data_IF_754091484407
#
_entry.id   IF_754091484407
#
_cell.length_a   1.000
_cell.length_b   1.000
_cell.length_c   1.000
_cell.angle_alpha   90.00
_cell.angle_beta   90.00
_cell.angle_gamma   90.00
#
_symmetry.space_group_name_H-M   'P 1'
#
loop_
_entity.id
_entity.type
_entity.pdbx_description
1 polymer ?
#
# COMPACT_ATOMS: atom_id res chain seq x y z
N UNK A 1 12.36 14.33 -14.04
CA UNK A 1 12.10 12.82 -13.19
C UNK A 1 12.91 11.84 -12.95
N UNK A 2 13.58 11.98 -11.52
CA UNK A 2 14.60 11.39 -10.78
C UNK A 2 14.43 9.91 -11.68
N UNK A 3 15.84 9.46 -12.14
CA UNK A 3 15.67 7.68 -12.88
C UNK A 3 15.01 6.53 -11.95
N UNK A 4 15.65 7.11 -10.20
CA UNK A 4 15.14 6.05 -9.69
C UNK A 4 13.28 5.84 -9.13
N UNK A 5 12.76 7.36 -9.64
CA UNK A 5 11.78 7.10 -9.38
C UNK A 5 10.72 7.19 -10.29
N UNK A 6 11.25 6.82 -11.68
CA UNK A 6 10.97 6.19 -12.95
C UNK A 6 10.87 4.49 -12.63
N UNK A 7 11.44 3.84 -12.31
CA UNK A 7 11.91 2.44 -12.26
C UNK A 7 10.83 2.24 -10.62
N UNK A 8 10.66 2.96 -9.63
CA UNK A 8 9.95 2.82 -8.54
C UNK A 8 8.24 3.11 -9.23
N UNK A 9 7.96 3.74 -9.80
CA UNK A 9 6.47 3.88 -10.22
C UNK A 9 5.97 2.74 -11.00
N UNK A 10 6.88 2.68 -12.10
CA UNK A 10 6.85 1.56 -12.99
C UNK A 10 6.49 -0.20 -12.40
N UNK A 11 7.43 -0.07 -11.33
CA UNK A 11 7.50 -1.18 -10.51
C UNK A 11 6.05 -1.42 -10.11
N UNK A 12 5.82 -0.57 -8.84
CA UNK A 12 4.34 -0.30 -8.32
C UNK A 12 3.19 -0.20 -9.55
N UNK A 13 3.40 0.61 -10.32
CA UNK A 13 2.13 0.14 -11.36
C UNK A 13 2.40 -1.28 -11.96
N UNK A 14 3.07 -2.10 -12.05
CA UNK A 14 3.42 -3.36 -12.62
C UNK A 14 2.91 -4.52 -11.37
N UNK A 15 2.95 -3.93 -10.23
CA UNK A 15 2.34 -4.52 -9.32
C UNK A 15 0.80 -4.28 -8.94
N UNK A 16 0.26 -2.85 -9.06
CA UNK A 16 -0.93 -2.52 -9.37
C UNK A 16 -1.88 -2.90 -10.12
N UNK A 17 -1.26 -3.22 -11.15
CA UNK A 17 -1.70 -3.99 -12.75
C UNK A 17 -2.40 -5.45 -12.38
N UNK A 18 -1.30 -6.32 -11.95
CA UNK A 18 -1.39 -7.28 -11.71
C UNK A 18 -2.21 -7.91 -9.89
N UNK A 19 -2.18 -7.35 -9.49
CA UNK A 19 -3.09 -7.14 -8.07
C UNK A 19 -4.32 -6.62 -8.73
N UNK A 20 -5.35 -6.19 -8.91
CA UNK A 20 -5.86 -5.10 -10.11
C UNK A 20 -7.36 -6.30 -10.92
N UNK A 21 -5.93 -6.95 -11.90
CA UNK A 21 -5.99 -8.20 -12.38
C UNK A 21 -6.82 -9.68 -11.80
N UNK A 22 -5.73 -9.77 -10.48
CA UNK A 22 -6.37 -10.69 -9.63
C UNK A 22 -7.55 -10.24 -8.76
N UNK A 23 -7.92 -9.24 -8.83
CA UNK A 23 -9.00 -8.93 -8.04
C UNK A 23 -10.25 -8.58 -9.03
N UNK A 24 -10.06 -8.05 -10.30
CA UNK A 24 -11.53 -8.49 -10.97
C UNK A 24 -11.51 -10.25 -11.14
N UNK A 25 -10.41 -10.97 -11.44
CA UNK A 25 -10.69 -12.33 -11.93
C UNK A 25 -11.36 -13.22 -10.23
N UNK A 26 -10.59 -12.53 -9.10
CA UNK A 26 -11.64 -13.14 -7.86
C UNK A 26 -13.25 -12.46 -7.82
N UNK A 27 -13.34 -11.49 -8.66
CA UNK A 27 -14.78 -10.88 -8.41
C UNK A 27 -15.41 -11.51 -9.52
N UNK A 28 -14.85 -12.20 -10.26
CA UNK A 28 -16.05 -12.59 -11.42
C UNK A 28 -16.09 -14.29 -11.46
N UNK A 29 -15.10 -14.67 -10.07
CA UNK A 29 -15.53 -16.17 -9.74
C UNK A 29 -16.10 -16.32 -8.26
N UNK A 30 -16.27 -15.40 -7.52
CA UNK A 30 -16.68 -15.69 -6.09
C UNK A 30 -17.47 -14.62 -5.64
N UNK A 31 -18.64 -15.18 -5.13
CA UNK A 31 -20.02 -14.39 -4.71
C UNK A 31 -19.92 -13.12 -4.54
N UNK A 32 -20.67 -11.86 -4.97
CA UNK A 32 -20.27 -10.42 -4.26
C UNK A 32 -20.26 -10.71 -3.25
N UNK A 33 -21.36 -11.29 -1.95
CA UNK A 33 -21.62 -11.44 -0.40
C UNK A 33 -19.71 -11.43 0.17
N UNK A 34 -19.06 -12.10 -0.59
CA UNK A 34 -17.63 -12.26 0.28
C UNK A 34 -16.82 -11.41 -0.39
N UNK A 35 -17.23 -10.30 -0.61
CA UNK A 35 -16.02 -9.53 -1.69
C UNK A 35 -16.41 -7.83 -0.82
N UNK A 36 -15.83 -7.22 -0.69
CA UNK A 36 -15.92 -5.39 -0.26
C UNK A 36 -16.09 -5.33 -1.70
N UNK A 37 -17.03 -4.32 -1.76
CA UNK A 37 -17.55 -3.69 -2.89
C UNK A 37 -16.52 -2.14 -3.28
N UNK A 38 -15.64 -1.98 -1.95
CA UNK A 38 -14.45 -0.86 -2.00
C UNK A 38 -13.33 -1.44 -2.63
N UNK A 39 -13.09 -2.51 -2.53
CA UNK A 39 -11.69 -2.95 -3.19
C UNK A 39 -11.03 -2.39 -4.08
N UNK A 40 -11.62 -1.97 -5.57
CA UNK A 40 -10.99 -1.13 -6.25
C UNK A 40 -10.21 0.37 -5.97
N UNK A 41 -11.84 0.76 -5.08
CA UNK A 41 -10.64 2.12 -4.22
C UNK A 41 -9.90 2.28 -3.91
N UNK A 42 -9.58 0.85 -2.44
CA UNK A 42 -8.87 0.54 -1.98
C UNK A 42 -7.05 0.21 -2.72
N UNK A 43 -7.43 -0.48 -3.57
CA UNK A 43 -6.24 -0.74 -4.58
C UNK A 43 -5.78 1.20 -5.09
N UNK A 44 -6.52 1.94 -5.35
CA UNK A 44 -6.08 2.85 -6.20
C UNK A 44 -5.84 3.52 -4.80
N UNK A 45 -6.11 4.09 -3.63
CA UNK A 45 -5.51 4.30 -2.22
C UNK A 45 -4.41 3.67 -1.75
N UNK A 46 -4.38 2.68 -1.50
CA UNK A 46 -3.16 1.65 -1.25
C UNK A 46 -1.63 2.35 -2.77
N UNK A 47 -2.36 2.46 -3.49
CA UNK A 47 -0.81 3.10 -4.67
C UNK A 47 -0.65 4.21 -4.39
N UNK A 48 -1.51 5.08 -4.20
CA UNK A 48 -1.46 6.34 -3.99
C UNK A 48 -0.43 6.39 -2.52
N UNK A 49 -0.77 5.91 -1.78
CA UNK A 49 -0.47 6.10 -0.24
C UNK A 49 1.21 5.46 -0.17
N UNK A 50 1.57 4.16 -1.20
CA UNK A 50 3.00 3.85 -1.45
C UNK A 50 3.69 4.93 -2.24
N UNK A 51 3.02 5.36 -3.53
CA UNK A 51 3.95 6.61 -4.21
C UNK A 51 4.29 7.96 -3.39
N UNK A 52 3.27 8.27 -2.51
CA UNK A 52 3.56 9.37 -1.63
C UNK A 52 4.92 9.02 -0.34
N UNK A 53 4.56 8.04 0.08
CA UNK A 53 5.41 7.31 1.03
C UNK A 53 7.29 7.64 0.62
N UNK A 54 6.85 6.81 -1.02
CA UNK A 54 8.38 6.57 -1.54
C UNK A 54 8.81 8.36 -2.01
N UNK A 55 7.68 8.60 -2.11
CA UNK A 55 8.11 10.31 -2.39
C UNK A 55 9.04 11.67 -1.39
N UNK A 56 8.51 10.98 -0.12
CA UNK A 56 8.83 11.77 0.80
C UNK A 56 10.29 11.14 1.62
N UNK A 57 9.87 9.69 1.34
CA UNK A 57 11.17 9.03 1.89
C UNK A 57 12.66 9.14 0.64
N UNK A 58 12.11 9.48 -0.51
CA UNK A 58 13.46 9.72 -1.36
C UNK A 58 14.21 11.19 -0.86
N UNK A 59 13.42 11.82 -0.37
CA UNK A 59 14.24 13.35 0.27
C UNK A 59 14.69 13.10 1.32
N UNK A 60 14.73 12.14 2.11
CA UNK A 60 16.12 11.62 3.25
C UNK A 60 16.62 10.92 3.02
N UNK A 61 16.61 10.18 1.79
CA UNK A 61 17.76 9.21 1.02
C UNK A 61 18.78 10.33 1.00
N UNK A 62 18.99 11.22 0.92
CA UNK A 62 19.93 12.32 0.26
C UNK A 62 21.03 12.43 1.19
N UNK A 63 20.28 12.86 2.29
CA UNK A 63 21.06 12.56 3.74
C UNK A 63 22.21 11.82 3.93
N UNK A 64 21.47 11.27 5.26
CA UNK A 64 22.62 9.94 5.84
C UNK A 64 21.46 8.61 5.91
N UNK A 65 22.19 7.53 6.24
CA UNK A 65 21.78 6.37 5.98
C UNK A 65 20.70 6.22 7.47
N UNK A 66 21.85 6.65 8.59
CA UNK A 66 20.50 7.03 9.83
C UNK A 66 19.48 7.81 9.67
N UNK A 67 19.17 8.88 9.25
CA UNK A 67 17.92 9.58 9.05
C UNK A 67 17.11 8.79 7.90
N UNK A 68 17.62 8.30 7.27
CA UNK A 68 16.68 7.76 6.52
C UNK A 68 15.69 6.47 7.27
N UNK A 69 16.41 5.57 7.89
CA UNK A 69 15.88 5.12 8.57
C UNK A 69 15.00 5.03 9.66
N UNK A 70 15.05 6.67 10.73
CA UNK A 70 14.84 7.67 11.23
C UNK A 70 13.15 7.45 10.47
N UNK A 71 13.20 8.12 8.97
CA UNK A 71 12.24 8.88 8.32
C UNK A 71 11.17 7.24 7.98
N UNK A 72 12.20 5.98 7.67
CA UNK A 72 11.05 5.01 6.99
C UNK A 72 10.39 4.77 8.31
N UNK A 73 10.88 4.01 9.63
CA UNK A 73 10.26 3.76 10.53
C UNK A 73 9.04 4.89 10.95
N UNK A 74 9.19 6.23 11.29
CA UNK A 74 8.17 7.38 11.09
C UNK A 74 7.28 7.16 10.36
N UNK A 75 7.52 6.79 8.86
CA UNK A 75 6.39 6.82 7.90
C UNK A 75 5.81 5.75 8.28
N UNK A 76 6.04 4.53 8.56
CA UNK A 76 5.98 2.98 8.77
C UNK A 76 4.77 3.48 9.60
N UNK A 77 4.72 4.35 11.31
CA UNK A 77 4.65 4.04 11.83
C UNK A 77 3.05 4.98 11.80
N UNK A 78 3.09 6.23 11.13
CA UNK A 78 1.85 7.37 11.06
C UNK A 78 1.02 6.62 10.06
N UNK A 79 1.24 5.85 8.75
CA UNK A 79 0.71 5.05 7.74
C UNK A 79 0.10 3.78 8.96
N UNK A 80 0.59 3.26 9.53
CA UNK A 80 0.01 1.84 10.13
C UNK A 80 -1.26 2.35 11.08
N UNK A 81 -1.07 3.99 11.71
CA UNK A 81 -1.63 4.97 12.35
C UNK A 81 -3.31 5.13 11.96
N UNK A 82 -2.81 5.63 10.67
CA UNK A 82 -3.70 6.40 9.56
C UNK A 82 -4.55 5.20 9.18
N UNK A 83 -3.91 3.74 8.71
CA UNK A 83 -4.55 2.58 8.48
C UNK A 83 -6.01 2.06 9.66
N UNK A 84 -5.00 2.05 10.86
CA UNK A 84 -6.05 1.57 12.04
C UNK A 84 -7.01 2.58 11.48
N UNK A 85 -7.57 4.06 11.96
CA UNK A 85 -8.58 5.14 11.97
C UNK A 85 -9.33 4.91 10.77
N UNK A 86 -8.95 4.84 9.34
CA UNK A 86 -9.56 4.40 8.33
C UNK A 86 -10.14 3.02 8.23
N UNK A 87 -9.90 1.48 8.82
CA UNK A 87 -10.12 0.85 9.12
C UNK A 87 -11.35 0.88 10.22
N UNK A 88 -11.46 1.45 11.29
CA UNK A 88 -12.11 1.49 12.20
C UNK A 88 -13.52 2.45 12.27
N UNK A 89 -13.40 3.64 11.23
CA UNK A 89 -14.09 4.13 10.55
C UNK A 89 -15.18 3.72 10.12
N UNK A 90 -14.46 2.94 8.58
CA UNK A 90 -15.08 2.09 7.76
C UNK A 90 -16.30 1.11 8.70
N UNK A 91 -15.63 0.39 9.86
CA UNK A 91 -15.96 -0.87 10.12
C UNK A 91 -17.39 -0.09 10.97
N UNK A 92 -16.97 0.41 11.72
CA UNK A 92 -17.89 1.42 12.24
C UNK A 92 -19.26 1.81 11.34
N UNK A 93 -18.96 2.61 10.46
CA UNK A 93 -20.64 3.11 9.42
C UNK A 93 -21.01 1.75 8.72
N UNK A 94 -20.16 1.30 8.61
CA UNK A 94 -20.52 0.15 7.52
C UNK A 94 -20.51 -1.07 7.95
N UNK A 95 -20.60 -1.61 8.76
CA UNK A 95 -21.08 -3.02 9.62
C UNK A 95 -21.25 -4.34 9.03
N UNK A 96 -22.28 -4.06 7.93
CA UNK A 96 -22.18 -5.71 7.30
C UNK A 96 -21.06 -5.88 6.31
N UNK A 97 -20.56 -5.04 5.95
CA UNK A 97 -19.41 -4.91 5.19
C UNK A 97 -17.63 -5.13 5.43
N UNK A 98 -17.83 -4.73 7.14
CA UNK A 98 -16.56 -4.60 7.94
C UNK A 98 -16.12 -5.23 7.77
N UNK A 99 -16.20 -6.91 8.03
CA UNK A 99 -15.27 -8.20 7.74
C UNK A 99 -14.49 -8.04 6.34
N UNK A 100 -15.40 -7.95 5.48
CA UNK A 100 -14.63 -8.05 3.90
C UNK A 100 -13.66 -7.17 3.77
N UNK A 101 -14.63 -5.89 4.72
CA UNK A 101 -13.59 -4.58 4.33
C UNK A 101 -12.00 -4.61 4.59
N UNK A 102 -12.60 -5.02 6.07
CA UNK A 102 -10.74 -5.17 6.95
C UNK A 102 -9.68 -6.12 6.59
N UNK A 103 -10.73 -7.62 5.86
CA UNK A 103 -9.51 -8.79 4.94
C UNK A 103 -8.94 -8.15 3.46
N UNK A 104 -10.08 -7.01 2.62
CA UNK A 104 -9.29 -6.60 1.57
C UNK A 104 -8.61 -6.08 1.95
N UNK A 105 -8.91 -4.69 3.11
CA UNK A 105 -7.47 -3.73 3.58
C UNK A 105 -6.32 -4.26 4.13
N UNK A 106 -6.10 -5.78 4.24
CA UNK A 106 -5.22 -6.18 5.54
C UNK A 106 -4.32 -6.66 4.24
N UNK A 107 -5.29 -7.11 3.39
CA UNK A 107 -4.30 -8.56 2.26
C UNK A 107 -3.61 -7.49 1.15
N UNK A 108 -4.54 -6.26 1.00
CA UNK A 108 -3.71 -4.91 0.22
C UNK A 108 -2.48 -4.45 0.91
N UNK A 109 -2.89 -4.20 2.62
CA UNK A 109 -2.13 -3.80 3.08
C UNK A 109 -0.35 -4.31 3.05
N UNK A 110 -0.61 -5.61 3.62
CA UNK A 110 0.67 -7.05 3.36
C UNK A 110 1.43 -6.89 2.08
N UNK A 111 0.66 -6.85 1.09
CA UNK A 111 1.36 -6.85 -0.67
C UNK A 111 2.01 -5.31 -0.82
N UNK A 112 1.23 -4.21 -0.25
CA UNK A 112 1.99 -3.10 -1.02
C UNK A 112 3.35 -3.22 0.25
N UNK A 113 3.05 -3.09 1.09
CA UNK A 113 4.18 -2.52 2.45
C UNK A 113 4.94 -3.79 2.14
N UNK A 114 4.56 -4.82 2.08
CA UNK A 114 6.37 -5.95 1.55
C UNK A 114 6.92 -5.34 0.14
N UNK A 115 6.34 -5.18 -0.72
CA UNK A 115 6.88 -4.78 -1.87
C UNK A 115 7.88 -3.13 -1.69
N UNK A 116 7.17 -2.07 -0.40
CA UNK A 116 7.85 -0.76 -0.29
C UNK A 116 9.08 -1.20 0.65
N UNK A 117 9.11 -2.45 1.60
CA UNK A 117 10.31 -2.64 2.39
C UNK A 117 11.18 -3.41 1.53
N UNK A 118 10.88 -4.05 0.82
CA UNK A 118 11.94 -5.27 0.13
C UNK A 118 12.79 -4.56 -1.07
N UNK A 119 11.75 -3.19 -1.64
CA UNK A 119 12.71 -2.11 -2.53
C UNK A 119 13.46 -1.33 -1.61
N UNK A 120 13.50 -0.81 -0.69
CA UNK A 120 14.08 0.28 0.22
C UNK A 120 15.32 -1.01 0.62
N UNK A 121 14.77 -2.29 1.23
CA UNK A 121 15.93 -2.86 1.72
C UNK A 121 17.40 -3.38 0.84
N UNK A 122 16.22 -3.60 -0.72
CA UNK A 122 17.39 -4.30 -1.89
C UNK A 122 18.51 -3.13 -2.01
N UNK A 123 18.23 -1.41 -1.99
CA UNK A 123 18.99 -0.30 -2.05
C UNK A 123 19.83 -0.15 -1.15
N UNK A 124 19.67 -0.91 0.01
CA UNK A 124 20.94 -0.78 1.54
C UNK A 124 22.36 -1.24 1.00
N UNK A 125 22.30 -2.56 0.08
CA UNK A 125 23.10 -3.14 -0.21
C UNK A 125 23.80 -2.62 -1.21
N UNK A 126 23.50 -2.01 -2.29
CA UNK A 126 24.13 -1.62 -3.19
C UNK A 126 25.15 -0.16 -2.63
#
# INVERSE_FOLDING_TARGET
MNHKLRIFTKQLLILATITGLLIVGLMFLIPPAFISPTLPYLLIFFTAATLLSYYFLQKKMEGSPSGFVTAFMANSIIRLLLYLVIIAVYAFTNRADAVNFILSFFLLYVIFTTFEVSFFLRKKTE
#
